data_IF_867584518529
#
_entry.id   IF_867584518529
#
_cell.length_a   1.000
_cell.length_b   1.000
_cell.length_c   1.000
_cell.angle_alpha   90.00
_cell.angle_beta   90.00
_cell.angle_gamma   90.00
#
_symmetry.space_group_name_H-M   'P 1'
#
loop_
_entity.id
_entity.type
_entity.pdbx_description
1 polymer ?
#
# COMPACT_ATOMS: atom_id res chain seq x y z
N UNK A 1 -13.50 -79.62 -13.07
CA UNK A 1 -13.02 -78.71 -12.34
C UNK A 1 -12.65 -77.90 -12.82
N UNK A 2 -12.65 -76.53 -13.17
CA UNK A 2 -12.30 -75.48 -13.38
C UNK A 2 -11.42 -74.43 -12.82
N UNK A 3 -10.28 -74.25 -12.61
CA UNK A 3 -9.30 -73.28 -11.76
C UNK A 3 -9.55 -72.17 -12.47
N UNK A 4 -10.33 -71.24 -11.41
CA UNK A 4 -9.99 -69.67 -11.63
C UNK A 4 -9.04 -69.16 -11.15
N UNK A 5 -8.26 -68.38 -11.75
CA UNK A 5 -7.20 -67.31 -11.12
C UNK A 5 -7.43 -66.11 -11.13
N UNK A 6 -8.44 -65.67 -10.30
CA UNK A 6 -8.89 -64.14 -9.89
C UNK A 6 -7.24 -63.61 -9.73
N UNK A 7 -6.40 -62.52 -10.63
CA UNK A 7 -6.21 -61.57 -10.43
C UNK A 7 -6.66 -60.30 -10.03
N UNK A 8 -5.85 -60.09 -8.52
CA UNK A 8 -6.38 -58.57 -8.24
C UNK A 8 -5.44 -57.76 -8.44
N UNK A 9 -5.89 -57.01 -9.55
CA UNK A 9 -5.64 -55.75 -9.78
C UNK A 9 -5.08 -54.56 -9.33
N UNK A 10 -4.19 -54.51 -8.64
CA UNK A 10 -3.64 -53.04 -7.36
C UNK A 10 -4.05 -51.83 -8.57
N UNK A 11 -5.04 -51.47 -8.34
CA UNK A 11 -4.89 -49.55 -9.35
C UNK A 11 -4.37 -48.82 -8.11
N UNK A 12 -2.96 -49.06 -8.24
CA UNK A 12 -1.85 -47.54 -7.53
C UNK A 12 -3.16 -46.17 -8.07
N UNK A 13 -3.93 -45.71 -7.39
CA UNK A 13 -4.51 -44.48 -7.57
C UNK A 13 -3.31 -43.67 -6.96
N UNK A 14 -2.61 -43.04 -7.77
CA UNK A 14 -1.79 -41.56 -7.89
C UNK A 14 -2.30 -40.51 -7.26
N UNK A 15 -2.84 -40.70 -5.98
CA UNK A 15 -3.47 -39.36 -6.09
C UNK A 15 -2.24 -37.91 -5.76
N UNK A 16 -2.74 -37.38 -6.84
CA UNK A 16 -1.48 -36.06 -7.18
C UNK A 16 -2.49 -35.19 -6.42
N UNK A 17 -1.99 -35.11 -4.81
CA UNK A 17 -2.58 -34.08 -3.76
C UNK A 17 -1.86 -32.49 -4.39
N UNK A 18 -2.50 -32.17 -5.17
CA UNK A 18 -2.03 -30.39 -5.66
C UNK A 18 -1.00 -29.80 -4.38
N UNK A 19 0.00 -29.80 -4.47
CA UNK A 19 1.18 -28.94 -3.58
C UNK A 19 0.68 -27.65 -3.95
N UNK A 20 -0.04 -27.22 -2.84
CA UNK A 20 -0.41 -25.78 -2.78
C UNK A 20 1.24 -25.28 -2.22
N UNK A 21 1.55 -24.74 -2.96
CA UNK A 21 2.52 -23.43 -2.82
C UNK A 21 1.96 -22.65 -1.56
N UNK A 22 3.06 -21.81 -0.86
CA UNK A 22 2.46 -21.10 0.32
C UNK A 22 2.61 -19.88 -1.06
N UNK A 23 1.30 -19.42 -0.78
CA UNK A 23 1.12 -18.05 -1.27
C UNK A 23 1.88 -16.94 -0.80
N UNK A 24 3.07 -16.64 -1.43
CA UNK A 24 3.35 -15.33 -1.29
C UNK A 24 2.64 -13.94 -1.57
N UNK A 25 2.43 -13.76 -0.06
CA UNK A 25 1.43 -12.23 -0.32
C UNK A 25 1.78 -11.41 -1.19
N UNK A 26 1.03 -11.00 -2.64
CA UNK A 26 1.27 -9.77 -3.36
C UNK A 26 0.07 -8.53 -2.46
N UNK A 27 -0.46 -7.41 -3.46
CA UNK A 27 -1.88 -7.02 -2.30
C UNK A 27 -2.42 -6.04 -4.17
N UNK A 28 -3.84 -6.58 -4.10
CA UNK A 28 -3.95 -6.30 -5.46
C UNK A 28 -5.00 -4.83 -5.75
N UNK A 29 -5.82 -4.57 -6.85
CA UNK A 29 -6.40 -3.18 -7.24
C UNK A 29 -8.03 -4.23 -7.25
N UNK A 30 -9.28 -3.91 -6.68
CA UNK A 30 -10.45 -4.19 -6.73
C UNK A 30 -11.50 -3.06 -7.67
N UNK A 31 -11.89 -3.43 -8.41
CA UNK A 31 -13.00 -2.46 -9.30
C UNK A 31 -11.80 -1.48 -10.14
N UNK A 32 -12.12 -0.04 -10.52
CA UNK A 32 -11.24 1.03 -10.53
C UNK A 32 -10.25 1.07 -10.12
N UNK A 33 -8.89 1.14 -10.77
CA UNK A 33 -8.13 1.81 -9.69
C UNK A 33 -7.56 3.24 -9.26
N UNK A 34 -8.24 3.21 -8.52
CA UNK A 34 -8.22 4.61 -7.61
C UNK A 34 -7.35 5.75 -6.96
N UNK A 35 -6.15 4.97 -6.55
CA UNK A 35 -5.09 5.86 -6.19
C UNK A 35 -4.79 6.91 -6.95
N UNK A 36 -4.90 7.98 -6.22
CA UNK A 36 -4.42 9.11 -6.56
C UNK A 36 -2.88 9.67 -5.74
N UNK A 37 -1.83 10.28 -6.63
CA UNK A 37 -0.92 11.25 -6.25
C UNK A 37 -1.33 12.07 -5.24
N UNK A 38 -0.35 12.49 -4.39
CA UNK A 38 -0.78 13.78 -3.06
C UNK A 38 -1.59 14.60 -3.35
N UNK A 39 -0.96 15.02 -4.83
CA UNK A 39 -1.33 16.43 -5.18
C UNK A 39 -2.94 16.59 -5.40
N UNK A 40 -3.41 15.21 -5.78
CA UNK A 40 -4.83 14.76 -6.34
C UNK A 40 -5.71 14.27 -5.36
N UNK A 41 -5.07 14.48 -3.75
CA UNK A 41 -5.84 13.53 -2.57
C UNK A 41 -6.68 15.25 -2.41
N UNK A 42 -7.91 14.55 -1.84
CA UNK A 42 -8.51 15.56 -0.84
C UNK A 42 -7.67 16.41 0.12
N UNK A 43 -7.79 17.70 0.56
CA UNK A 43 -6.97 18.43 1.59
C UNK A 43 -6.80 17.56 3.28
N UNK A 44 -8.16 17.10 3.86
CA UNK A 44 -7.61 16.47 4.47
C UNK A 44 -6.85 15.08 4.91
N UNK A 45 -6.79 13.87 3.41
CA UNK A 45 -5.48 13.36 3.07
C UNK A 45 -4.55 13.92 2.84
N UNK A 46 -4.11 15.19 2.52
CA UNK A 46 -2.61 15.58 2.64
C UNK A 46 -2.53 15.79 3.69
N UNK A 47 -3.26 16.46 4.76
CA UNK A 47 -2.86 16.70 5.59
C UNK A 47 -2.38 15.67 6.91
N UNK A 48 -3.51 14.30 6.33
CA UNK A 48 -2.71 12.87 7.26
C UNK A 48 -1.37 12.58 6.22
N UNK A 49 -1.15 12.76 5.36
CA UNK A 49 -0.37 12.18 4.18
C UNK A 49 1.10 12.83 5.39
N UNK A 50 0.96 13.88 5.71
CA UNK A 50 2.28 14.73 6.12
C UNK A 50 2.99 13.49 7.06
N UNK A 51 1.94 13.13 8.36
CA UNK A 51 2.62 12.10 9.02
C UNK A 51 2.84 10.61 8.58
N UNK A 52 2.44 10.64 7.25
CA UNK A 52 2.86 9.01 7.16
C UNK A 52 4.41 8.92 6.11
N UNK A 53 5.06 7.77 6.20
CA UNK A 53 6.10 8.03 6.25
C UNK A 53 6.69 6.15 5.33
N UNK A 54 7.70 6.98 4.63
CA UNK A 54 8.47 5.86 3.52
C UNK A 54 9.62 5.13 4.08
N UNK A 55 9.86 3.45 3.94
CA UNK A 55 11.21 3.14 4.29
C UNK A 55 12.09 2.96 3.81
N UNK A 56 13.09 3.13 3.85
CA UNK A 56 14.37 3.07 2.67
C UNK A 56 15.79 2.27 3.90
N UNK A 57 16.17 1.31 2.66
CA UNK A 57 17.50 1.25 2.85
C UNK A 57 18.62 1.94 3.14
N UNK A 58 19.38 1.52 3.98
CA UNK A 58 20.58 3.17 4.38
C UNK A 58 21.32 3.25 3.19
N UNK A 59 21.38 2.39 2.55
CA UNK A 59 22.32 2.56 1.31
C UNK A 59 21.48 3.34 0.21
N UNK A 60 20.36 3.44 0.61
CA UNK A 60 19.79 4.66 -0.64
C UNK A 60 19.32 5.41 -0.13
N UNK A 61 19.93 6.06 1.15
CA UNK A 61 20.13 7.63 1.14
C UNK A 61 21.26 8.10 1.54
N UNK A 62 21.72 8.80 0.50
CA UNK A 62 22.77 9.07 0.26
C UNK A 62 22.72 11.09 0.63
N UNK A 63 23.53 11.40 1.23
CA UNK A 63 24.04 12.65 1.84
C UNK A 63 24.87 13.33 1.09
N UNK A 64 24.08 14.56 0.84
CA UNK A 64 24.59 15.18 -0.70
C UNK A 64 25.29 16.55 0.10
N UNK A 65 25.64 16.60 1.43
CA UNK A 65 25.80 17.35 1.96
C UNK A 65 25.05 19.12 2.46
N UNK A 66 25.04 20.23 2.93
CA UNK A 66 24.60 21.10 2.70
C UNK A 66 23.20 21.23 3.39
N UNK A 67 22.64 20.33 4.30
CA UNK A 67 21.66 19.54 4.61
C UNK A 67 20.46 18.93 3.70
N UNK A 68 21.04 18.68 2.68
CA UNK A 68 20.01 17.65 1.59
C UNK A 68 20.67 16.51 1.43
N UNK A 69 20.03 15.47 1.39
CA UNK A 69 19.84 14.40 1.17
C UNK A 69 19.21 13.89 0.03
N UNK A 70 19.81 13.12 -1.18
CA UNK A 70 19.24 12.36 -2.08
C UNK A 70 18.54 10.91 -1.57
N UNK A 71 17.60 10.24 -2.40
CA UNK A 71 17.03 9.37 -2.64
C UNK A 71 17.54 8.75 -3.76
N UNK A 72 18.08 7.64 -3.73
CA UNK A 72 18.24 6.31 -4.55
C UNK A 72 16.91 5.34 -5.29
N UNK A 73 16.55 6.26 -6.33
CA UNK A 73 15.27 5.97 -7.24
C UNK A 73 15.54 4.90 -8.37
N UNK A 74 14.46 4.06 -8.71
CA UNK A 74 14.62 3.29 -10.53
C UNK A 74 13.57 4.17 -11.00
N UNK A 75 13.36 3.99 -12.49
CA UNK A 75 11.38 4.08 -12.85
C UNK A 75 11.08 2.93 -12.25
N UNK A 76 9.93 3.20 -12.06
CA UNK A 76 8.77 2.31 -11.74
C UNK A 76 8.85 1.51 -12.57
N UNK A 77 8.56 1.68 -14.03
CA UNK A 77 8.25 0.82 -15.11
C UNK A 77 9.71 0.06 -15.73
N UNK A 78 10.52 0.53 -15.38
CA UNK A 78 11.91 -0.53 -15.90
C UNK A 78 11.83 -1.36 -14.63
N UNK A 79 11.63 -0.59 -13.63
CA UNK A 79 12.42 -1.71 -12.05
C UNK A 79 11.16 -3.15 -12.36
N UNK A 80 9.95 -2.93 -13.15
CA UNK A 80 8.98 -4.07 -12.73
C UNK A 80 8.48 -4.91 -14.21
N UNK A 81 9.64 -4.37 -15.22
CA UNK A 81 8.88 -4.29 -16.63
C UNK A 81 7.62 -4.10 -17.02
N UNK A 82 7.01 -2.77 -16.62
CA UNK A 82 5.60 -2.40 -16.81
C UNK A 82 5.27 -2.41 -18.39
N UNK A 83 3.76 -3.04 -18.48
CA UNK A 83 3.33 -2.32 -20.00
C UNK A 83 3.26 -1.13 -19.98
N UNK A 84 3.26 -0.40 -21.24
CA UNK A 84 3.27 1.03 -21.62
C UNK A 84 2.08 2.16 -20.95
N UNK A 85 0.73 1.20 -20.67
CA UNK A 85 -0.47 2.08 -20.48
C UNK A 85 -0.22 1.79 -18.85
N UNK A 86 0.25 1.29 -17.93
CA UNK A 86 0.42 1.40 -16.72
C UNK A 86 0.39 2.14 -15.68
N UNK A 87 -0.25 2.66 -14.62
CA UNK A 87 -0.53 3.80 -13.85
C UNK A 87 0.81 4.03 -13.16
N UNK A 88 1.25 5.56 -13.14
CA UNK A 88 2.51 5.99 -12.44
C UNK A 88 3.71 5.58 -13.19
N UNK A 89 4.12 4.76 -14.54
CA UNK A 89 4.83 4.10 -14.77
C UNK A 89 6.05 4.58 -14.86
N UNK A 90 6.08 5.79 -15.18
CA UNK A 90 6.92 6.85 -15.27
C UNK A 90 7.69 7.50 -13.76
N UNK A 91 7.16 7.34 -13.16
CA UNK A 91 7.31 7.83 -11.16
C UNK A 91 8.61 7.13 -11.09
N UNK A 92 9.21 7.57 -10.04
CA UNK A 92 10.44 6.92 -9.56
C UNK A 92 9.63 5.76 -8.48
N UNK A 93 11.09 4.41 -8.03
CA UNK A 93 10.38 3.88 -7.04
C UNK A 93 11.73 3.77 -5.90
N UNK A 94 11.27 3.36 -4.64
CA UNK A 94 12.87 3.37 -4.31
C UNK A 94 12.47 2.78 -2.89
N UNK A 95 11.26 2.78 -1.98
CA UNK A 95 11.45 2.80 -0.89
C UNK A 95 10.71 1.02 -1.01
N UNK A 96 11.00 0.38 0.54
CA UNK A 96 10.64 -1.03 0.82
C UNK A 96 9.18 -1.18 1.68
N UNK A 97 9.05 -0.19 2.25
CA UNK A 97 7.89 -0.13 3.12
C UNK A 97 7.46 0.94 3.37
N UNK A 98 5.76 1.28 4.21
CA UNK A 98 5.33 2.49 4.44
C UNK A 98 5.17 2.69 6.37
N UNK A 99 4.81 3.53 6.45
CA UNK A 99 4.19 3.78 8.34
C UNK A 99 4.09 4.68 8.76
N UNK A 100 3.41 5.23 9.81
CA UNK A 100 3.11 6.14 10.00
C UNK A 100 3.28 6.99 11.38
N UNK A 101 3.28 8.06 11.69
CA UNK A 101 4.29 8.86 13.20
C UNK A 101 2.64 8.71 13.72
N UNK A 102 2.93 8.00 15.31
CA UNK A 102 2.19 7.78 16.38
C UNK A 102 2.76 8.48 17.71
N UNK A 103 3.39 8.87 17.52
CA UNK A 103 4.10 9.77 18.84
C UNK A 103 4.87 10.53 18.28
N UNK A 104 5.85 10.97 19.34
CA UNK A 104 6.89 12.40 19.01
C UNK A 104 8.11 11.63 18.19
N UNK A 105 8.42 10.32 18.76
CA UNK A 105 9.49 9.79 18.06
C UNK A 105 9.11 8.52 18.30
N UNK A 106 7.98 8.08 17.95
CA UNK A 106 7.37 6.62 17.49
C UNK A 106 6.41 6.63 16.30
N UNK A 107 7.09 5.55 15.24
CA UNK A 107 6.26 5.17 14.26
C UNK A 107 5.67 3.67 14.13
N UNK A 108 4.93 3.37 13.53
CA UNK A 108 3.66 2.59 13.28
C UNK A 108 3.95 2.01 11.82
N UNK A 109 4.38 0.21 12.43
CA UNK A 109 4.59 -0.40 10.70
C UNK A 109 4.47 -1.96 10.93
N UNK A 110 3.96 -2.46 9.98
CA UNK A 110 4.15 -4.16 9.53
C UNK A 110 5.30 -4.98 10.60
N UNK A 111 5.09 -5.76 11.58
CA UNK A 111 6.30 -6.04 11.63
C UNK A 111 7.41 -6.84 10.75
N UNK A 112 6.75 -7.70 9.63
CA UNK A 112 7.67 -8.46 8.41
C UNK A 112 8.71 -7.10 7.75
N UNK A 113 8.31 -5.60 8.02
CA UNK A 113 9.53 -4.72 7.25
C UNK A 113 10.01 -4.43 7.82
N UNK A 114 10.33 -4.96 9.31
CA UNK A 114 11.37 -4.66 10.63
C UNK A 114 12.11 -6.10 11.28
N UNK A 115 12.54 -6.96 10.21
CA UNK A 115 13.06 -8.26 10.63
C UNK A 115 13.63 -8.59 11.89
N UNK A 116 13.99 -7.37 12.76
CA UNK A 116 14.77 -7.34 13.70
C UNK A 116 15.90 -6.04 13.69
N UNK A 117 16.51 -6.29 14.91
CA UNK A 117 17.12 -4.94 14.96
C UNK A 117 18.32 -4.85 13.96
N UNK A 118 18.93 -6.01 13.42
CA UNK A 118 19.59 -5.46 12.14
C UNK A 118 19.01 -4.82 10.44
N UNK A 119 17.25 -5.08 11.04
CA UNK A 119 17.06 -3.91 9.60
C UNK A 119 16.29 -2.88 10.36
N UNK A 120 16.41 -2.72 11.84
CA UNK A 120 16.09 -1.24 12.25
C UNK A 120 17.25 -0.24 11.70
N UNK A 121 18.34 -0.73 12.38
CA UNK A 121 19.64 0.12 11.96
C UNK A 121 19.73 -0.08 10.65
N UNK A 122 19.43 -0.21 9.88
CA UNK A 122 19.35 0.14 8.28
C UNK A 122 17.89 0.47 7.54
N UNK A 123 17.48 0.77 8.56
CA UNK A 123 16.19 1.71 7.57
C UNK A 123 16.29 3.09 8.33
N UNK A 124 16.08 3.71 7.42
CA UNK A 124 15.47 5.41 7.13
C UNK A 124 13.98 5.54 6.88
N UNK A 125 13.26 6.45 7.66
CA UNK A 125 12.13 6.43 8.17
C UNK A 125 11.93 8.30 6.92
N UNK A 126 11.51 8.10 5.95
CA UNK A 126 11.80 9.30 5.31
C UNK A 126 10.04 9.97 5.19
N UNK A 127 10.18 11.12 5.21
CA UNK A 127 8.53 12.12 5.24
C UNK A 127 9.11 12.79 3.74
N UNK A 128 7.66 13.08 3.67
CA UNK A 128 7.73 14.11 2.17
C UNK A 128 7.98 13.23 1.06
N UNK A 129 7.98 11.87 0.90
CA UNK A 129 8.39 11.38 -0.55
C UNK A 129 7.02 11.08 -1.53
N UNK A 130 7.09 12.53 -2.26
CA UNK A 130 5.55 12.56 -2.69
C UNK A 130 5.54 13.33 -4.08
N UNK A 131 4.97 13.49 -5.23
CA UNK A 131 4.29 14.65 -6.46
C UNK A 131 3.63 14.99 -5.56
N UNK A 132 3.84 16.37 -5.71
CA UNK A 132 3.19 17.57 -5.14
C UNK A 132 2.53 18.51 -5.93
N UNK A 133 2.83 18.09 -7.51
CA UNK A 133 1.71 18.88 -7.74
C UNK A 133 1.71 18.45 -9.41
N UNK A 134 0.81 18.47 -10.21
CA UNK A 134 0.15 18.40 -11.55
C UNK A 134 0.94 18.42 -12.15
N UNK A 135 1.70 17.21 -13.12
CA UNK A 135 2.71 17.44 -13.98
C UNK A 135 4.22 17.30 -13.76
N UNK A 136 4.47 17.83 -12.33
CA UNK A 136 5.63 17.19 -11.22
C UNK A 136 6.28 16.16 -11.13
N UNK A 137 7.66 15.99 -10.94
CA UNK A 137 8.24 14.90 -10.70
C UNK A 137 8.41 14.83 -9.18
N UNK A 138 8.52 13.69 -8.57
CA UNK A 138 8.47 13.07 -7.27
C UNK A 138 9.83 13.65 -6.36
N UNK A 139 9.31 14.40 -5.18
CA UNK A 139 10.65 15.09 -5.10
C UNK A 139 11.78 13.40 -4.19
N UNK A 140 12.84 13.99 -4.77
CA UNK A 140 14.14 12.93 -4.25
C UNK A 140 15.57 13.22 -4.10
N UNK A 141 15.45 14.55 -3.72
CA UNK A 141 16.63 15.30 -2.97
C UNK A 141 15.36 15.83 -1.46
N UNK A 142 15.34 15.47 -0.39
CA UNK A 142 15.16 15.62 0.89
C UNK A 142 15.77 16.20 1.70
N UNK A 143 15.35 17.87 2.15
CA UNK A 143 16.15 18.26 3.56
C UNK A 143 16.71 17.56 4.56
N UNK A 144 17.20 17.34 5.17
CA UNK A 144 18.57 15.95 6.16
C UNK A 144 17.14 16.16 7.20
N UNK A 145 16.48 17.18 7.72
CA UNK A 145 15.69 17.37 9.02
C UNK A 145 14.72 16.02 8.44
N UNK A 146 14.20 15.76 7.40
CA UNK A 146 13.07 14.60 7.19
C UNK A 146 13.32 13.26 6.90
N UNK A 147 14.51 12.82 7.13
CA UNK A 147 15.11 11.58 7.42
C UNK A 147 15.88 11.08 9.04
N UNK A 148 14.42 10.29 9.10
CA UNK A 148 15.10 9.74 10.53
C UNK A 148 15.61 8.67 10.19
N UNK A 149 16.20 7.99 11.52
CA UNK A 149 16.74 5.98 11.88
C UNK A 149 16.04 6.03 12.62
N UNK A 150 16.08 4.27 12.60
CA UNK A 150 15.57 3.38 13.59
C UNK A 150 15.98 3.41 14.65
N UNK A 151 15.99 3.64 15.80
CA UNK A 151 16.78 3.53 17.16
C UNK A 151 16.88 2.26 17.50
N UNK A 152 15.61 2.25 17.78
CA UNK A 152 15.51 0.77 18.70
C UNK A 152 13.46 0.16 17.97
N UNK A 153 13.70 -0.74 18.49
CA UNK A 153 12.20 -1.61 18.40
C UNK A 153 11.60 -1.70 19.25
N UNK A 154 10.55 -1.18 19.82
CA UNK A 154 10.01 -0.88 21.05
C UNK A 154 8.61 -2.51 20.83
N UNK A 155 8.33 -2.93 20.00
CA UNK A 155 7.69 -3.63 19.69
C UNK A 155 7.11 -3.87 18.69
N UNK A 156 7.69 -5.41 18.36
CA UNK A 156 7.46 -6.43 16.88
C UNK A 156 6.19 -7.40 17.10
N UNK A 157 5.44 -7.83 16.42
CA UNK A 157 4.82 -9.47 16.25
C UNK A 157 4.72 -9.41 14.64
N UNK A 158 5.41 -10.97 14.49
CA UNK A 158 4.75 -11.32 13.11
C UNK A 158 4.30 -12.43 13.45
N UNK A 159 3.14 -13.02 12.54
CA UNK A 159 2.86 -14.28 12.51
C UNK A 159 3.62 -15.24 11.65
N UNK A 160 3.35 -16.58 12.06
CA UNK A 160 4.40 -17.54 11.13
C UNK A 160 3.30 -17.61 10.08
N UNK A 161 2.55 -17.09 9.42
CA UNK A 161 1.33 -17.32 8.64
C UNK A 161 -0.36 -16.72 8.54
N UNK A 162 -1.30 -16.44 7.90
CA UNK A 162 -2.50 -16.10 8.07
C UNK A 162 -3.05 -16.45 9.25
N UNK A 163 -2.68 -18.07 8.99
CA UNK A 163 -3.78 -18.76 10.02
C UNK A 163 -2.94 -18.67 11.49
N UNK A 164 -2.62 -18.14 11.75
CA UNK A 164 -1.77 -17.74 13.38
C UNK A 164 -2.45 -17.07 14.04
N UNK A 165 -3.00 -16.73 13.92
CA UNK A 165 -3.92 -15.11 14.59
C UNK A 165 -3.12 -14.24 15.37
N UNK A 166 -2.06 -14.02 15.23
CA UNK A 166 -0.98 -12.84 15.52
C UNK A 166 -1.02 -11.73 14.77
N UNK A 167 -0.95 -10.91 15.76
CA UNK A 167 -1.25 -9.66 14.90
C UNK A 167 0.41 -9.18 14.36
N UNK A 168 0.40 -8.83 12.88
CA UNK A 168 1.63 -8.02 12.39
C UNK A 168 1.82 -6.73 12.33
N UNK A 169 2.69 -6.11 13.19
CA UNK A 169 3.04 -4.73 13.24
C UNK A 169 4.49 -4.99 14.29
N UNK A 170 4.81 -3.75 13.95
CA UNK A 170 6.09 -2.87 14.46
C UNK A 170 5.97 -1.76 14.81
N UNK A 171 6.32 -1.07 16.77
CA UNK A 171 6.42 -0.12 16.98
C UNK A 171 8.09 0.16 17.35
N UNK A 172 8.15 1.18 16.25
CA UNK A 172 9.73 2.01 16.61
C UNK A 172 9.81 3.17 16.91
N UNK A 173 10.94 3.46 17.58
CA UNK A 173 11.62 4.60 17.95
C UNK A 173 12.65 4.88 17.09
N UNK A 174 12.29 6.31 16.62
CA UNK A 174 13.29 7.17 15.77
C UNK A 174 14.31 7.52 17.26
N UNK A 175 15.01 7.93 16.20
CA UNK A 175 16.55 8.97 16.78
C UNK A 175 16.63 9.98 17.42
N UNK A 176 15.57 10.81 17.08
CA UNK A 176 15.19 12.09 17.73
C UNK A 176 13.53 12.87 17.22
N UNK A 177 13.16 13.23 18.25
CA UNK A 177 11.56 13.98 18.07
C UNK A 177 11.58 14.43 16.50
N UNK A 178 10.32 14.24 16.13
CA UNK A 178 9.75 14.88 14.48
C UNK A 178 9.53 16.14 14.99
N UNK A 179 9.89 17.24 13.99
CA UNK A 179 9.50 18.22 14.11
C UNK A 179 8.65 18.43 12.50
N UNK A 180 7.47 19.51 12.68
CA UNK A 180 7.10 19.63 11.11
C UNK A 180 5.74 18.67 11.20
N UNK A 181 5.52 17.69 11.85
CA UNK A 181 4.66 16.76 11.75
C UNK A 181 3.82 16.25 12.94
N UNK A 182 2.73 16.25 12.89
CA UNK A 182 1.82 15.79 13.49
C UNK A 182 1.16 14.01 14.30
N UNK A 183 2.10 13.59 15.45
CA UNK A 183 1.14 12.27 15.29
C UNK A 183 -0.19 12.25 14.97
N UNK A 184 0.14 10.80 14.21
CA UNK A 184 -1.88 10.87 13.46
C UNK A 184 -2.66 9.86 14.80
N UNK A 185 -3.70 9.94 15.10
CA UNK A 185 -4.42 9.51 16.22
C UNK A 185 -4.94 7.91 15.37
N UNK A 186 -5.23 6.86 16.68
CA UNK A 186 -5.65 5.82 16.28
C UNK A 186 -7.05 5.61 16.76
N UNK A 187 -7.76 4.70 16.30
CA UNK A 187 -9.36 4.29 16.68
C UNK A 187 -9.00 3.66 18.03
N UNK A 188 -9.97 3.72 18.88
CA UNK A 188 -9.63 3.10 20.21
C UNK A 188 -11.05 2.45 20.89
N UNK A 189 -11.93 2.54 20.27
CA UNK A 189 -13.78 2.30 20.14
C UNK A 189 -13.98 1.04 20.13
N UNK A 190 -12.94 0.48 18.94
CA UNK A 190 -13.53 -0.49 18.21
C UNK A 190 -15.03 -0.87 17.32
N UNK A 191 -15.25 0.55 16.96
CA UNK A 191 -16.05 1.10 16.23
C UNK A 191 -16.31 0.43 14.56
N UNK A 192 -15.34 0.01 13.88
CA UNK A 192 -15.25 -0.27 12.51
C UNK A 192 -15.98 -1.47 12.74
N UNK A 193 -16.79 -1.44 11.65
CA UNK A 193 -17.63 -2.61 11.12
C UNK A 193 -17.63 -3.13 9.61
N UNK A 194 -18.25 -4.11 9.14
CA UNK A 194 -18.49 -4.77 7.73
C UNK A 194 -19.18 -3.56 7.36
N UNK A 195 -18.35 -3.47 5.96
CA UNK A 195 -19.13 -2.13 4.73
C UNK A 195 -18.67 -0.80 5.56
N UNK A 196 -18.13 -0.64 6.31
CA UNK A 196 -17.25 0.92 6.99
C UNK A 196 -16.74 1.08 5.93
N UNK A 197 -16.66 2.60 5.64
CA UNK A 197 -15.71 3.40 4.24
C UNK A 197 -14.15 3.24 4.47
N UNK A 198 -13.20 3.10 4.67
CA UNK A 198 -11.63 2.97 4.86
C UNK A 198 -11.17 3.80 3.62
N UNK A 199 -9.92 4.21 3.57
CA UNK A 199 -8.95 4.85 2.67
C UNK A 199 -7.39 4.51 3.06
N UNK A 200 -6.27 4.48 2.53
CA UNK A 200 -5.01 4.33 3.19
C UNK A 200 -4.07 5.37 2.39
N UNK A 201 -3.14 5.57 2.97
CA UNK A 201 -2.07 6.69 2.49
C UNK A 201 -0.84 5.73 2.49
N UNK A 202 -0.26 5.63 1.44
CA UNK A 202 1.34 4.63 1.42
C UNK A 202 2.18 4.83 0.32
N UNK A 203 3.04 3.95 0.36
CA UNK A 203 4.22 4.19 -0.74
C UNK A 203 3.99 2.79 -1.51
N UNK A 204 3.34 2.38 -2.58
CA UNK A 204 3.08 1.53 -3.00
C UNK A 204 4.43 0.78 -3.91
N UNK A 205 4.72 -0.32 -4.45
CA UNK A 205 6.32 -0.60 -5.03
C UNK A 205 7.09 0.35 -4.96
N UNK A 206 7.13 0.99 -3.44
CA UNK A 206 8.13 2.06 -3.26
C UNK A 206 8.27 3.20 -3.74
N UNK A 207 6.88 3.66 -4.39
CA UNK A 207 6.42 5.20 -5.27
C UNK A 207 6.75 6.04 -4.50
N UNK A 208 6.37 7.28 -4.90
CA UNK A 208 6.04 8.00 -4.21
C UNK A 208 4.55 7.89 -3.32
N UNK A 209 4.50 8.53 -2.76
CA UNK A 209 3.46 8.90 -2.09
C UNK A 209 1.76 8.61 -2.49
N UNK A 210 0.91 7.71 -2.02
CA UNK A 210 -0.12 7.33 -2.53
C UNK A 210 -1.29 7.23 -1.69
N UNK A 211 -2.87 7.86 -2.36
CA UNK A 211 -3.99 7.82 -0.96
C UNK A 211 -4.62 6.94 -2.38
N UNK A 212 -4.99 6.03 -1.33
CA UNK A 212 -5.52 4.49 -2.04
C UNK A 212 -7.43 4.51 -1.57
N UNK A 213 -7.92 5.24 -2.48
CA UNK A 213 -9.36 5.66 -1.32
C UNK A 213 -11.13 4.72 -1.74
N UNK A 214 -12.24 5.35 -1.77
CA UNK A 214 -13.49 4.30 -2.25
C UNK A 214 -13.64 2.65 -1.60
N UNK A 215 -12.70 2.08 -0.48
CA UNK A 215 -12.79 1.14 -0.09
C UNK A 215 -13.77 0.83 1.33
N UNK A 216 -14.34 0.04 1.81
CA UNK A 216 -14.99 -0.85 1.96
C UNK A 216 -13.89 -2.25 3.19
N UNK A 217 -14.29 -2.07 4.68
CA UNK A 217 -14.32 -3.38 5.59
C UNK A 217 -14.99 -4.39 4.49
N UNK A 218 -15.03 -5.30 4.55
CA UNK A 218 -15.49 -6.65 3.64
C UNK A 218 -15.57 -7.51 5.03
N UNK A 219 -14.31 -8.09 5.55
CA UNK A 219 -14.71 -8.93 6.99
C UNK A 219 -14.06 -8.65 7.77
N UNK A 220 -14.35 -9.09 9.20
CA UNK A 220 -13.08 -9.67 10.13
C UNK A 220 -12.76 -10.99 10.52
N UNK A 221 -11.53 -11.16 10.69
CA UNK A 221 -10.67 -12.57 11.31
C UNK A 221 -10.36 -12.41 12.54
N UNK A 222 -11.21 -12.16 13.35
CA UNK A 222 -11.11 -12.43 15.36
C UNK A 222 -10.75 -10.65 15.46
N UNK A 223 -10.17 -10.31 16.33
CA UNK A 223 -9.73 -9.32 16.96
C UNK A 223 -8.28 -8.53 16.05
N UNK A 224 -7.92 -9.56 15.21
CA UNK A 224 -6.18 -9.25 14.86
C UNK A 224 -6.39 -8.50 13.86
N UNK A 225 -7.26 -8.74 12.72
CA UNK A 225 -7.33 -8.72 11.21
C UNK A 225 -9.08 -8.31 11.06
N UNK A 226 -8.96 -7.38 9.86
CA UNK A 226 -10.01 -7.05 8.97
C UNK A 226 -9.41 -6.90 7.40
N UNK A 227 -10.24 -7.68 6.53
CA UNK A 227 -10.34 -7.70 5.20
C UNK A 227 -10.98 -6.20 4.36
N UNK A 228 -10.22 -5.94 3.39
CA UNK A 228 -10.88 -4.87 2.83
C UNK A 228 -10.77 -4.80 1.26
N UNK A 229 -11.28 -4.15 0.44
CA UNK A 229 -11.06 -4.25 -1.21
C UNK A 229 -10.22 -2.67 -1.28
N UNK A 230 -9.08 -2.14 -0.37
CA UNK A 230 -8.64 -1.07 -0.70
C UNK A 230 -7.52 -1.69 -1.93
N UNK A 231 -7.02 -0.47 -2.99
CA UNK A 231 -6.10 -1.22 -4.11
C UNK A 231 -4.77 -0.75 -3.46
N UNK A 232 -4.50 -2.03 -3.08
CA UNK A 232 -2.74 -1.77 -2.72
C UNK A 232 -1.89 -2.52 -3.39
N UNK A 233 -0.30 -2.29 -3.42
CA UNK A 233 0.62 -3.10 -3.71
C UNK A 233 1.75 -3.55 -2.31
N UNK A 234 2.40 -4.72 -2.50
CA UNK A 234 3.89 -4.95 -1.96
C UNK A 234 4.40 -3.31 -1.85
N UNK A 235 4.76 -2.88 -0.79
CA UNK A 235 5.44 -1.61 -0.08
C UNK A 235 4.40 -0.61 0.10
N UNK A 236 3.17 -1.06 0.31
CA UNK A 236 1.98 -0.53 1.48
C UNK A 236 2.21 -1.61 2.62
N UNK A 237 3.14 -2.55 2.64
CA UNK A 237 3.00 -2.97 3.70
C UNK A 237 3.08 -1.72 4.72
N UNK A 238 2.37 -1.72 6.03
CA UNK A 238 3.16 -0.97 6.96
C UNK A 238 2.51 0.64 7.06
N UNK A 239 1.77 0.67 5.76
CA UNK A 239 1.13 2.11 5.81
C UNK A 239 -0.27 2.13 6.64
N UNK A 240 -0.74 3.01 7.24
CA UNK A 240 -1.88 3.49 8.29
C UNK A 240 -3.39 3.03 7.03
N UNK A 241 -4.21 2.47 7.71
CA UNK A 241 -5.67 2.20 7.08
C UNK A 241 -6.55 3.33 8.33
N UNK A 242 -7.04 4.22 7.20
CA UNK A 242 -8.04 5.26 8.39
C UNK A 242 -9.23 4.84 8.11
N UNK A 243 -10.19 4.93 9.15
CA UNK A 243 -11.16 5.37 8.63
C UNK A 243 -12.04 6.89 8.01
N UNK A 244 -12.57 6.77 7.02
CA UNK A 244 -12.89 7.40 5.91
C UNK A 244 -13.79 9.10 6.57
N UNK A 245 -14.46 8.17 8.12
CA UNK A 245 -15.72 9.39 8.64
C UNK A 245 -14.78 10.07 9.73
N UNK A 246 -13.64 9.39 10.48
CA UNK A 246 -12.87 9.26 11.62
C UNK A 246 -11.88 10.47 11.11
N UNK A 247 -11.28 9.84 10.26
CA UNK A 247 -9.51 10.09 9.64
C UNK A 247 -8.76 9.43 11.06
N UNK A 248 -9.22 8.67 11.74
CA UNK A 248 -8.44 7.82 12.82
C UNK A 248 -7.67 6.23 12.07
N UNK A 249 -6.74 6.14 12.44
CA UNK A 249 -6.04 5.00 11.89
C UNK A 249 -7.09 3.71 12.94
N UNK A 250 -7.60 2.75 11.84
CA UNK A 250 -8.25 1.76 12.46
C UNK A 250 -7.37 0.14 12.47
N UNK A 251 -6.15 0.62 11.53
CA UNK A 251 -4.92 -0.75 11.36
C UNK A 251 -3.92 -0.75 10.79
N UNK A 252 -3.35 -1.55 10.20
CA UNK A 252 -2.06 -1.40 9.53
C UNK A 252 -1.94 -2.62 8.07
N UNK A 253 -1.66 -1.80 6.95
CA UNK A 253 -1.69 -2.85 6.06
C UNK A 253 -0.92 -4.02 5.83
N UNK A 254 -0.75 -4.73 5.97
CA UNK A 254 0.33 -6.29 5.61
C UNK A 254 -0.02 -7.23 4.44
N UNK A 255 -1.03 -7.38 4.14
CA UNK A 255 -0.91 -8.72 3.12
C UNK A 255 -2.09 -8.33 2.17
N UNK A 256 -2.39 -9.02 0.98
CA UNK A 256 -3.52 -8.38 -0.07
C UNK A 256 -3.00 -9.88 -1.11
N UNK A 257 -3.69 -9.60 -2.15
CA UNK A 257 -3.91 -10.39 -3.61
C UNK A 257 -2.57 -10.46 -4.25
N UNK A 258 -2.99 -11.27 -5.25
CA UNK A 258 -1.55 -11.37 -6.17
C UNK A 258 -1.28 -9.80 -6.70
N UNK A 259 -0.38 -8.83 -6.75
CA UNK A 259 0.35 -7.50 -7.22
C UNK A 259 0.50 -7.48 -8.16
N UNK A 260 0.38 -8.67 -9.49
CA UNK A 260 1.30 -8.10 -10.78
C UNK A 260 1.09 -9.60 -11.83
N UNK A 261 0.13 -9.56 -12.73
CA UNK A 261 -0.08 -10.47 -13.76
C UNK A 261 0.96 -10.18 -15.59
N UNK A 262 1.20 -11.45 -16.10
CA UNK A 262 2.10 -11.06 -17.52
C UNK A 262 1.21 -10.72 -18.43
N UNK A 263 1.26 -10.00 -19.23
CA UNK A 263 0.39 -9.68 -20.58
C UNK A 263 0.90 -11.05 -21.33
N UNK A 264 -0.15 -10.95 -22.69
CA UNK A 264 0.68 -11.92 -23.54
C UNK A 264 2.05 -11.01 -24.49
N UNK A 265 1.95 -10.30 -24.55
CA UNK A 265 3.40 -9.59 -24.98
C UNK A 265 4.47 -9.83 -24.12
N UNK A 266 4.43 -10.46 -22.94
CA UNK A 266 5.37 -10.51 -21.82
C UNK A 266 5.61 -9.37 -20.96
N UNK A 267 5.20 -8.14 -20.88
CA UNK A 267 5.33 -6.75 -20.02
C UNK A 267 4.22 -7.52 -18.90
N UNK A 268 4.47 -6.61 -17.37
CA UNK A 268 4.16 -6.84 -16.54
C UNK A 268 2.47 -6.17 -16.31
N UNK A 269 1.33 -6.14 -15.92
CA UNK A 269 0.27 -5.79 -15.59
C UNK A 269 0.11 -5.68 -13.78
N UNK A 270 -0.70 -4.36 -13.65
CA UNK A 270 -1.19 -4.54 -12.23
C UNK A 270 -2.38 -5.64 -12.49
N UNK A 271 -2.48 -6.18 -11.46
CA UNK A 271 -3.50 -7.43 -11.68
C UNK A 271 -5.06 -6.82 -10.62
N UNK A 272 -5.99 -7.03 -11.36
CA UNK A 272 -6.97 -6.27 -11.38
C UNK A 272 -8.25 -7.96 -10.87
N UNK A 273 -9.48 -7.19 -9.57
CA UNK A 273 -9.66 -8.33 -9.25
C UNK A 273 -11.66 -7.22 -9.57
N UNK A 274 -12.54 -8.04 -9.44
CA UNK A 274 -13.95 -7.16 -9.38
C UNK A 274 -13.69 -7.03 -7.53
N UNK A 275 -14.62 -5.96 -7.57
CA UNK A 275 -14.53 -5.21 -6.38
C UNK A 275 -15.07 -6.36 -5.04
N UNK A 276 -15.71 -7.42 -5.09
CA UNK A 276 -16.25 -8.39 -4.41
C UNK A 276 -15.55 -9.77 -4.68
N UNK A 277 -14.33 -9.44 -5.54
CA UNK A 277 -13.77 -10.70 -5.82
C UNK A 277 -11.88 -11.05 -4.99
N UNK A 278 -11.57 -11.91 -5.30
CA UNK A 278 -10.25 -12.09 -5.00
C UNK A 278 -10.30 -12.25 -3.26
N UNK A 279 -8.84 -12.26 -2.89
CA UNK A 279 -8.60 -12.45 -1.40
C UNK A 279 -8.84 -11.35 -0.11
N UNK A 280 -8.67 -10.03 -1.37
CA UNK A 280 -9.04 -8.87 -0.50
C UNK A 280 -7.69 -8.67 -0.04
N UNK A 281 -7.70 -7.26 0.50
CA UNK A 281 -6.67 -6.94 1.55
C UNK A 281 -6.68 -6.81 3.13
N UNK A 282 -5.37 -7.78 3.69
CA UNK A 282 -5.51 -8.19 5.41
C UNK A 282 -4.66 -6.77 6.06
N UNK A 283 -5.99 -6.36 6.88
CA UNK A 283 -4.94 -5.21 7.83
C UNK A 283 -5.14 -5.69 8.89
N UNK A 284 -3.86 -5.68 9.42
CA UNK A 284 -3.85 -5.74 11.24
C UNK A 284 -4.77 -4.83 11.93
N UNK A 285 -5.70 -5.27 12.64
CA UNK A 285 -6.64 -4.05 13.39
C UNK A 285 -6.14 -3.84 14.51
N UNK A 286 -6.18 -2.42 14.72
CA UNK A 286 -5.64 -1.34 15.27
C UNK A 286 -5.89 -2.02 16.83
N UNK A 287 -6.81 -2.27 17.13
CA UNK A 287 -7.61 -3.17 18.04
C UNK A 287 -6.78 -4.09 19.47
N UNK A 288 -5.59 -5.02 18.32
CA UNK A 288 -4.97 -5.79 18.37
C UNK A 288 -3.97 -5.46 19.68
N UNK A 289 -3.24 -4.08 19.61
CA UNK A 289 -2.41 -3.89 19.98
C UNK A 289 -2.36 -1.69 20.31
N UNK A 290 -3.47 -1.57 20.64
CA UNK A 290 -3.84 0.01 20.78
C UNK A 290 -3.41 0.15 22.35
N UNK A 291 -3.35 -1.14 23.25
CA UNK A 291 -2.87 -0.38 24.37
C UNK A 291 -1.35 -0.12 24.60
N UNK A 292 -0.93 -1.18 23.59
CA UNK A 292 0.78 -0.35 23.66
C UNK A 292 1.28 0.96 22.97
N UNK A 293 -0.05 1.68 22.42
CA UNK A 293 0.04 3.11 21.86
C UNK A 293 -0.50 4.47 22.70
N UNK A 294 0.56 5.63 22.56
CA UNK A 294 0.06 6.59 23.55
C UNK A 294 -0.94 7.22 23.29
N UNK A 295 -1.78 7.76 24.28
CA UNK A 295 -2.92 8.43 24.03
C UNK A 295 -2.53 10.23 23.64
N UNK A 296 -2.66 10.32 22.30
CA UNK A 296 -2.29 12.03 21.72
C UNK A 296 -3.03 12.74 22.24
N UNK A 297 -2.60 14.06 22.68
CA UNK A 297 -3.08 15.35 23.54
C UNK A 297 -4.10 15.38 21.87
N UNK A 298 -5.86 15.51 22.36
CA UNK A 298 -7.13 15.90 21.55
C UNK A 298 -7.26 14.78 20.59
N UNK A 299 -6.63 13.31 20.97
CA UNK A 299 -7.28 12.27 20.09
C UNK A 299 -8.75 11.58 20.45
N UNK A 300 -9.02 12.66 21.47
CA UNK A 300 -10.93 12.29 21.60
C UNK A 300 -11.74 13.59 21.00
N UNK A 301 -10.50 14.10 19.83
CA UNK A 301 -11.56 15.58 19.33
C UNK A 301 -12.60 15.06 18.42
N UNK A 302 -13.89 15.44 18.29
CA UNK A 302 -14.91 15.00 17.32
C UNK A 302 -14.13 15.13 15.79
N UNK A 303 -14.43 14.02 15.05
CA UNK A 303 -13.61 13.75 13.78
C UNK A 303 -14.35 14.61 12.51
N UNK A 304 -13.43 15.47 11.74
CA UNK A 304 -13.72 15.94 10.25
C UNK A 304 -14.22 14.72 9.79
N UNK A 305 -14.88 14.81 9.11
CA UNK A 305 -15.29 13.74 7.88
C UNK A 305 -14.19 14.29 6.78
N UNK A 306 -12.95 12.95 6.23
CA UNK A 306 -12.25 12.97 5.39
C UNK A 306 -13.15 12.74 3.81
N UNK A 307 -13.73 13.55 3.49
CA UNK A 307 -14.57 13.49 2.41
C UNK A 307 -13.66 13.09 1.20
N UNK A 308 -13.54 11.89 1.14
CA UNK A 308 -13.09 11.21 0.05
C UNK A 308 -14.01 11.08 -1.33
N UNK A 309 -14.54 11.94 -1.71
CA UNK A 309 -15.62 12.17 -3.06
C UNK A 309 -14.51 12.01 -4.44
N UNK A 310 -14.09 11.20 -4.71
CA UNK A 310 -13.23 10.22 -5.69
C UNK A 310 -14.33 10.94 -6.95
N UNK A 311 -14.89 11.37 -6.44
CA UNK A 311 -15.99 12.28 -8.23
C UNK A 311 -15.30 12.99 -9.03
N UNK A 312 -14.65 13.81 -7.95
CA UNK A 312 -14.33 15.43 -8.35
C UNK A 312 -13.39 15.90 -9.55
N UNK A 313 -12.33 14.27 -9.80
CA UNK A 313 -11.49 14.64 -10.45
C UNK A 313 -11.73 14.19 -12.10
N UNK A 314 -13.00 14.01 -12.94
CA UNK A 314 -13.51 13.40 -14.26
C UNK A 314 -13.73 14.79 -14.87
N UNK A 315 -14.24 15.73 -13.99
CA UNK A 315 -14.92 17.30 -15.19
C UNK A 315 -14.29 18.65 -15.45
N UNK A 316 -12.85 18.36 -15.37
CA UNK A 316 -11.60 19.11 -15.69
C UNK A 316 -11.61 18.28 -17.30
N UNK A 317 -12.51 18.18 -18.23
CA UNK A 317 -11.97 18.02 -19.95
C UNK A 317 -10.91 19.19 -20.48
N UNK A 318 -9.66 18.37 -20.48
CA UNK A 318 -9.34 19.51 -21.20
C UNK A 318 -9.42 19.33 -22.18
N UNK A 319 -10.11 20.58 -23.29
CA UNK A 319 -10.47 20.86 -24.41
C UNK A 319 -9.61 19.69 -25.57
N UNK A 320 -10.57 19.03 -26.04
CA UNK A 320 -10.23 18.05 -27.18
C UNK A 320 -10.18 18.88 -28.14
N UNK A 321 -9.38 19.14 -29.14
CA UNK A 321 -10.00 19.85 -30.51
C UNK A 321 -10.50 19.26 -31.27
N UNK A 322 -12.12 19.54 -31.86
CA UNK A 322 -12.88 18.78 -32.22
C UNK A 322 -12.34 18.58 -34.07
N UNK A 323 -12.33 17.42 -34.48
CA UNK A 323 -12.79 17.22 -35.70
C UNK A 323 -10.78 17.43 -36.87
N UNK A 324 -10.08 16.03 -36.59
CA UNK A 324 -10.33 15.65 -38.19
C UNK A 324 -10.74 15.18 -39.19
N UNK A 325 -11.06 16.03 -40.61
CA UNK A 325 -11.69 15.77 -41.21
C UNK A 325 -11.87 14.46 -42.19
N UNK A 326 -12.76 13.24 -42.02
CA UNK A 326 -12.17 11.87 -43.32
C UNK A 326 -12.17 12.36 -44.67
N UNK A 327 -11.19 12.22 -45.04
CA UNK A 327 -11.04 12.44 -46.39
C UNK A 327 -11.61 11.06 -47.10
N UNK A 328 -12.89 10.94 -47.61
CA UNK A 328 -13.66 10.02 -48.37
C UNK A 328 -13.01 10.67 -49.92
N UNK A 329 -12.58 10.06 -50.37
CA UNK A 329 -12.28 10.37 -51.98
C UNK A 329 -10.86 9.49 -53.07
N UNK A 330 -11.19 8.00 -52.66
CA UNK A 330 -11.09 7.32 -53.92
C UNK A 330 -11.56 6.09 -54.33
N UNK A 331 -12.27 5.90 -55.47
CA UNK A 331 -12.82 4.99 -56.63
C UNK A 331 -14.19 6.08 -56.74
N UNK A 332 -14.42 6.17 -58.10
CA UNK A 332 -14.51 5.44 -59.21
C UNK A 332 -14.85 6.13 -60.45
N UNK A 333 -14.19 6.22 -61.50
CA UNK A 333 -14.53 6.30 -63.24
C UNK A 333 -14.51 7.75 -64.02
N UNK A 334 -13.81 7.89 -64.97
CA UNK A 334 -13.76 6.77 -65.85
C UNK A 334 -12.46 7.39 -66.91
N UNK A 335 -12.15 6.42 -67.68
CA UNK A 335 -11.45 6.58 -69.36
C UNK A 335 -10.18 6.43 -69.02
#
# INVERSE_FOLDING_TARGET
MKTIRIILGIAAFLVVLPMLSPAGGGKAIYGEDDRLDYFAASPAAQTLSGSVVSFWRAGAVENQGNGKVKLKTVGFGARFNLCPNERFREQPSGSFCSGALVGETLVLTAGHCITGENACRNARIVFGYAVEKVGGEAMTVMPAGEIYSCARILQRSVPAGLQTQSPDFALIQLDRKVRGHKPLPVSRGGDLRKGDAVFMIGHPKGLPLKVAGAARVRDFYGMDYFETDLDTSHGNSGSPVFNSVTGKIEGVMVAGGKDFIKSPAGCTMTAVYGQAAGSGEFVTSISAFSSLLPALTGENAVPQTVDMDLSRTQDETVGIPQKIPFIDGYLNKER
#
